data_IF_790618548035
#
_entry.id   IF_790618548035
#
_cell.length_a   1.000
_cell.length_b   1.000
_cell.length_c   1.000
_cell.angle_alpha   90.00
_cell.angle_beta   90.00
_cell.angle_gamma   90.00
#
_symmetry.space_group_name_H-M   'P 1'
#
loop_
_entity.id
_entity.type
_entity.pdbx_description
1 polymer ?
#
# COMPACT_ATOMS: atom_id res chain seq x y z
N UNK A 1 15.92 2.36 -3.39
CA UNK A 1 14.47 2.49 -2.26
C UNK A 1 14.32 1.19 -1.73
N UNK A 2 14.44 0.44 -0.52
CA UNK A 2 13.59 -0.75 -0.53
C UNK A 2 12.23 -0.40 0.02
N UNK A 3 11.35 -0.88 -0.52
CA UNK A 3 10.32 -1.07 0.58
C UNK A 3 10.11 -2.43 1.56
N UNK A 4 10.04 -1.96 2.84
CA UNK A 4 9.76 -2.66 3.55
C UNK A 4 8.22 -3.22 3.89
N UNK A 5 8.32 -4.67 4.34
CA UNK A 5 6.62 -4.95 4.63
C UNK A 5 6.64 -5.61 6.17
N UNK A 6 5.51 -4.73 7.31
CA UNK A 6 5.35 -5.16 8.50
C UNK A 6 4.46 -6.01 8.02
N UNK A 7 4.02 -7.33 8.87
CA UNK A 7 2.72 -7.74 8.66
C UNK A 7 2.95 -8.20 9.99
N UNK A 8 1.50 -8.12 11.06
CA UNK A 8 1.39 -8.67 11.97
C UNK A 8 0.07 -9.71 12.34
N UNK A 9 -0.43 -10.32 11.21
CA UNK A 9 -1.43 -10.82 11.11
C UNK A 9 -3.06 -10.76 10.94
N UNK A 10 -3.11 -9.47 12.38
CA UNK A 10 -4.31 -8.34 11.79
C UNK A 10 -4.20 -7.22 11.44
N UNK A 11 -3.15 -6.49 10.83
CA UNK A 11 -3.05 -5.74 10.12
C UNK A 11 -1.38 -5.49 9.40
N UNK A 12 -0.82 -4.64 8.59
CA UNK A 12 0.16 -4.68 8.08
C UNK A 12 0.45 -3.39 7.39
N UNK A 13 1.79 -3.01 7.04
CA UNK A 13 2.12 -1.18 6.25
C UNK A 13 3.42 -2.20 5.57
N UNK A 14 3.01 -1.48 3.87
CA UNK A 14 4.41 -1.28 3.28
C UNK A 14 5.23 -0.11 3.73
N UNK A 15 6.39 0.50 3.98
CA UNK A 15 6.93 1.77 4.05
C UNK A 15 7.77 1.91 3.67
N UNK A 16 8.62 2.99 3.63
CA UNK A 16 9.89 3.10 2.87
C UNK A 16 10.53 4.38 3.80
N UNK A 17 12.20 3.96 4.25
CA UNK A 17 12.36 4.68 5.17
C UNK A 17 13.85 5.24 4.47
N UNK A 18 13.95 6.93 4.96
CA UNK A 18 15.08 7.15 3.87
C UNK A 18 15.82 8.00 5.14
N UNK A 19 16.95 7.84 5.19
CA UNK A 19 17.89 8.88 6.41
C UNK A 19 17.03 8.32 8.27
N UNK A 20 16.46 7.14 8.52
CA UNK A 20 16.06 6.96 9.45
C UNK A 20 14.44 7.54 9.66
N UNK A 21 14.02 8.45 8.49
CA UNK A 21 12.55 8.51 8.78
C UNK A 21 11.79 8.16 8.07
N UNK A 22 10.44 7.65 8.13
CA UNK A 22 9.41 7.07 7.21
C UNK A 22 8.57 7.90 6.42
N UNK A 23 9.31 8.17 5.04
CA UNK A 23 9.39 8.96 4.26
C UNK A 23 8.03 8.69 3.20
N UNK A 24 7.41 7.46 3.14
CA UNK A 24 5.94 7.07 2.79
C UNK A 24 5.57 5.54 3.24
N UNK A 25 4.29 5.39 3.50
CA UNK A 25 3.64 4.30 3.82
C UNK A 25 2.27 4.35 3.56
N UNK A 26 1.97 2.64 3.30
CA UNK A 26 0.69 2.27 2.98
C UNK A 26 0.21 1.45 4.32
N UNK A 27 -0.75 1.20 4.79
CA UNK A 27 -1.23 0.47 5.65
C UNK A 27 -2.45 -0.26 5.53
N UNK A 28 -2.64 -1.44 5.59
CA UNK A 28 -3.54 -2.49 5.64
C UNK A 28 -4.16 -2.67 6.99
N UNK A 29 -5.55 -3.55 7.16
CA UNK A 29 -5.91 -4.02 7.88
C UNK A 29 -6.75 -5.28 7.57
N UNK A 30 -6.69 -6.87 8.12
CA UNK A 30 -7.99 -7.60 7.63
C UNK A 30 -8.90 -7.96 8.02
N UNK A 31 -10.04 -7.46 6.82
CA UNK A 31 -11.19 -7.81 7.01
C UNK A 31 -11.77 -9.37 7.63
N UNK A 32 -10.88 -10.31 7.04
CA UNK A 32 -11.54 -11.77 7.46
C UNK A 32 -10.11 -12.57 6.28
N UNK A 33 -9.83 -13.71 6.79
CA UNK A 33 -9.24 -14.69 6.61
C UNK A 33 -8.69 -14.38 4.72
N UNK A 34 -9.60 -14.11 3.73
CA UNK A 34 -9.58 -13.93 2.46
C UNK A 34 -9.43 -12.06 1.87
N UNK A 35 -9.51 -11.69 2.57
CA UNK A 35 -9.32 -9.95 2.17
C UNK A 35 -8.87 -9.03 3.33
N UNK A 36 -8.47 -8.11 2.69
CA UNK A 36 -7.71 -6.70 3.47
C UNK A 36 -8.28 -5.78 3.31
N UNK A 37 -7.97 -4.59 4.00
CA UNK A 37 -8.47 -3.44 3.52
C UNK A 37 -7.46 -2.28 3.51
N UNK A 38 -7.14 -1.64 2.42
CA UNK A 38 -6.14 -0.82 2.52
C UNK A 38 -6.57 0.72 2.61
N UNK A 39 -6.43 1.37 4.28
CA UNK A 39 -7.28 2.06 5.09
C UNK A 39 -6.84 3.64 4.39
N UNK A 40 -4.84 3.14 5.11
CA UNK A 40 -4.46 4.90 5.10
C UNK A 40 -3.30 4.56 4.04
N UNK A 41 -2.90 5.89 3.25
CA UNK A 41 -1.54 5.68 2.54
C UNK A 41 -1.00 7.36 2.84
N UNK A 42 0.17 7.31 2.93
CA UNK A 42 0.74 8.35 3.39
C UNK A 42 2.41 8.72 2.02
N UNK A 43 2.59 9.88 1.66
CA UNK A 43 3.86 9.65 0.81
C UNK A 43 4.25 11.45 0.93
N UNK A 44 5.50 11.43 1.71
CA UNK A 44 5.87 12.76 2.07
C UNK A 44 6.13 14.01 0.39
N UNK A 45 5.91 14.88 0.93
CA UNK A 45 5.91 15.99 -0.44
C UNK A 45 7.04 16.07 -1.03
N UNK A 46 8.10 15.87 -0.77
CA UNK A 46 9.61 15.79 -1.21
C UNK A 46 9.45 14.61 -2.15
N UNK A 47 8.72 12.95 -2.19
CA UNK A 47 8.62 12.10 -3.08
C UNK A 47 7.57 12.29 -4.05
N UNK A 48 6.73 13.34 -3.85
CA UNK A 48 5.45 13.48 -4.94
C UNK A 48 6.21 13.37 -6.46
N UNK A 49 5.49 13.17 -7.45
CA UNK A 49 5.37 12.83 -8.71
C UNK A 49 7.06 12.09 -9.19
N UNK A 50 7.57 11.14 -8.27
CA UNK A 50 8.50 10.10 -7.96
C UNK A 50 8.00 8.70 -8.04
N UNK A 51 6.55 8.58 -8.45
CA UNK A 51 6.15 7.06 -8.37
C UNK A 51 6.27 6.38 -7.03
N UNK A 52 6.32 7.41 -6.47
CA UNK A 52 6.62 6.17 -4.88
C UNK A 52 5.06 5.67 -4.51
N UNK A 53 4.17 6.34 -4.64
CA UNK A 53 2.49 5.67 -4.06
C UNK A 53 2.25 4.43 -4.90
N UNK A 54 2.76 4.68 -6.28
CA UNK A 54 2.63 3.57 -6.94
C UNK A 54 3.64 2.21 -6.77
N UNK A 55 4.78 2.48 -6.41
CA UNK A 55 5.18 1.39 -5.80
C UNK A 55 4.86 1.00 -4.87
N UNK A 56 4.23 1.29 -3.78
CA UNK A 56 3.71 0.90 -2.63
C UNK A 56 2.42 0.28 -2.64
N UNK A 57 1.66 0.80 -4.00
CA UNK A 57 0.36 0.16 -4.21
C UNK A 57 1.12 -1.39 -5.34
N UNK A 58 1.99 -1.35 -5.94
CA UNK A 58 2.28 -2.41 -6.50
C UNK A 58 2.99 -3.47 -5.59
N UNK A 59 3.91 -2.94 -4.69
CA UNK A 59 3.92 -4.13 -3.44
C UNK A 59 2.58 -4.85 -3.01
N UNK A 60 2.04 -3.67 -2.51
CA UNK A 60 0.81 -4.78 -1.78
C UNK A 60 -0.07 -5.50 -2.73
N UNK A 61 0.21 -5.35 -4.16
CA UNK A 61 -0.62 -6.60 -4.69
C UNK A 61 -0.27 -7.53 -5.35
N UNK A 62 1.06 -7.41 -4.81
CA UNK A 62 2.27 -8.61 -4.65
C UNK A 62 1.84 -9.53 -4.56
N UNK A 63 1.70 -8.86 -2.43
CA UNK A 63 1.25 -9.73 -1.57
C UNK A 63 0.18 -9.88 -1.68
N UNK A 64 -1.06 -9.65 -1.93
CA UNK A 64 -2.24 -9.80 -2.40
C UNK A 64 -2.67 -11.20 -3.05
N UNK A 65 -1.66 -10.49 -4.15
CA UNK A 65 -1.42 -11.86 -5.17
C UNK A 65 -0.98 -13.33 -4.86
N UNK A 66 0.18 -13.16 -4.01
CA UNK A 66 0.86 -14.54 -3.43
C UNK A 66 0.10 -15.17 -2.28
N UNK A 67 -0.87 -14.12 -1.54
CA UNK A 67 -1.40 -14.68 -0.38
C UNK A 67 -2.59 -15.19 -1.03
N UNK A 68 -3.23 -14.86 -2.28
CA UNK A 68 -4.42 -15.24 -2.41
C UNK A 68 -6.03 -13.79 -1.84
N UNK A 69 -5.26 -12.77 -1.82
CA UNK A 69 -6.25 -12.31 -1.07
C UNK A 69 -7.45 -11.05 -1.96
N UNK A 70 -8.24 -10.75 -1.30
CA UNK A 70 -8.54 -9.62 -1.95
C UNK A 70 -8.43 -8.34 -1.24
N UNK A 71 -8.31 -6.92 -2.14
CA UNK A 71 -7.86 -5.55 -2.00
C UNK A 71 -9.62 -5.01 -2.13
N UNK A 72 -10.03 -4.67 -0.84
CA UNK A 72 -10.66 -3.13 -0.82
C UNK A 72 -10.21 -2.03 0.06
N UNK A 73 -10.31 -1.27 -0.71
CA UNK A 73 -9.93 0.53 -0.87
C UNK A 73 -11.26 0.97 0.20
N UNK A 74 -10.28 1.37 1.17
CA UNK A 74 -11.46 2.67 1.57
C UNK A 74 -10.91 3.85 1.87
N UNK A 75 -9.37 3.84 1.44
CA UNK A 75 -8.49 5.02 1.51
C UNK A 75 -8.68 5.51 -0.17
N UNK A 76 -9.16 6.92 -0.13
CA UNK A 76 -10.13 7.81 -1.38
C UNK A 76 -8.03 7.87 -2.55
N UNK A 77 -7.27 7.40 -2.24
CA UNK A 77 -6.06 7.46 -2.93
C UNK A 77 -5.84 6.42 -3.34
N UNK A 78 -5.77 5.25 -2.89
CA UNK A 78 -5.54 3.73 -2.79
C UNK A 78 -6.80 3.15 -4.09
N UNK A 79 -8.05 3.92 -3.83
CA UNK A 79 -9.11 3.60 -4.58
C UNK A 79 -9.03 4.69 -5.74
N UNK A 80 -8.72 5.71 -5.78
CA UNK A 80 -8.70 6.24 -6.85
C UNK A 80 -7.33 6.19 -8.05
N UNK A 81 -6.79 5.50 -7.46
CA UNK A 81 -4.99 4.47 -8.29
C UNK A 81 -5.72 3.63 -9.03
N UNK A 82 -6.21 2.61 -8.30
CA UNK A 82 -7.26 1.18 -8.44
C UNK A 82 -7.80 1.62 -9.74
N UNK A 83 -8.94 2.34 -9.74
CA UNK A 83 -9.85 2.93 -10.81
C UNK A 83 -9.03 2.83 -11.44
N UNK A 84 -7.97 3.96 -11.68
CA UNK A 84 -7.13 4.44 -13.12
C UNK A 84 -6.27 3.13 -14.06
N UNK A 85 -6.08 2.37 -13.12
CA UNK A 85 -5.67 0.56 -13.39
C UNK A 85 -6.28 -0.45 -14.63
N UNK A 86 -7.76 0.17 -13.82
CA UNK A 86 -8.72 -0.44 -14.51
C UNK A 86 -9.16 -0.14 -15.89
N UNK A 87 -8.92 0.62 -16.21
CA UNK A 87 -9.75 1.94 -17.75
C UNK A 87 -8.50 2.50 -18.45
N UNK A 88 -7.44 1.78 -18.22
CA UNK A 88 -6.23 1.28 -19.40
C UNK A 88 -5.96 0.26 -20.05
#
# INVERSE_FOLDING_TARGET
MEIQHQDSGKQGRFFIEKQHQCVAFLSYVYLNETMINADHTFVDVSLRNQGVGDKLIQALRHFIAEKNLKLKASCGYVAAKLRKELAE
#
